data_IF_639821911162
#
_entry.id   IF_639821911162
#
_cell.length_a   1.000
_cell.length_b   1.000
_cell.length_c   1.000
_cell.angle_alpha   90.00
_cell.angle_beta   90.00
_cell.angle_gamma   90.00
#
_symmetry.space_group_name_H-M   'P 1'
#
loop_
_entity.id
_entity.type
_entity.pdbx_description
1 polymer ?
#
# COMPACT_ATOMS: atom_id res chain seq x y z
N UNK A 1 52.87 -31.59 -7.68
CA UNK A 1 52.39 -30.54 -8.54
C UNK A 1 50.80 -30.57 -8.65
N UNK A 2 50.18 -30.11 -7.29
CA UNK A 2 48.71 -30.57 -7.18
C UNK A 2 48.26 -29.55 -6.46
N UNK A 3 47.98 -28.15 -7.10
CA UNK A 3 47.42 -26.65 -6.21
C UNK A 3 47.31 -25.82 -6.61
N UNK A 4 46.34 -26.09 -7.46
CA UNK A 4 46.22 -24.83 -9.04
C UNK A 4 44.61 -25.27 -9.32
N UNK A 5 43.56 -24.52 -8.90
CA UNK A 5 42.08 -25.14 -9.80
C UNK A 5 41.22 -25.20 -8.51
N UNK A 6 41.08 -23.96 -8.01
CA UNK A 6 40.21 -23.92 -7.29
C UNK A 6 39.35 -22.40 -6.48
N UNK A 7 39.93 -21.55 -7.71
CA UNK A 7 39.26 -20.10 -7.18
C UNK A 7 38.77 -19.23 -8.10
N UNK A 8 38.13 -19.86 -9.24
CA UNK A 8 37.29 -18.95 -9.80
C UNK A 8 35.77 -19.82 -9.77
N UNK A 9 35.37 -19.77 -8.81
CA UNK A 9 33.83 -19.76 -8.53
C UNK A 9 33.21 -18.42 -8.76
N UNK A 10 33.03 -18.08 -9.77
CA UNK A 10 32.11 -16.67 -10.11
C UNK A 10 30.72 -17.79 -9.97
N UNK A 11 30.15 -16.77 -9.01
CA UNK A 11 28.50 -16.86 -8.46
C UNK A 11 27.79 -16.14 -9.49
N UNK A 12 27.61 -16.88 -10.35
CA UNK A 12 26.80 -16.12 -11.57
C UNK A 12 25.44 -16.05 -11.40
N UNK A 13 25.66 -14.53 -10.71
CA UNK A 13 23.88 -14.41 -10.39
C UNK A 13 23.23 -14.41 -11.21
N UNK A 14 22.47 -15.16 -11.81
CA UNK A 14 21.55 -15.44 -13.00
C UNK A 14 20.41 -14.61 -12.14
N UNK A 15 20.38 -13.44 -13.08
CA UNK A 15 19.32 -12.70 -12.83
C UNK A 15 18.37 -13.80 -13.75
N UNK A 16 17.62 -14.39 -13.84
CA UNK A 16 16.38 -14.39 -14.05
C UNK A 16 15.52 -13.38 -14.71
N UNK A 17 16.15 -12.47 -15.93
CA UNK A 17 14.79 -12.59 -16.49
C UNK A 17 14.09 -12.88 -16.98
N UNK A 18 13.07 -13.24 -16.22
CA UNK A 18 12.07 -14.09 -16.34
C UNK A 18 10.65 -12.62 -17.09
N UNK A 19 11.24 -12.75 -18.54
CA UNK A 19 10.07 -12.79 -19.46
C UNK A 19 8.99 -11.36 -19.21
N UNK A 20 9.04 -10.24 -20.00
CA UNK A 20 7.80 -9.63 -20.28
C UNK A 20 6.98 -8.38 -19.69
N UNK A 21 7.85 -7.43 -19.41
CA UNK A 21 6.92 -6.21 -19.09
C UNK A 21 5.60 -6.06 -19.84
N UNK A 22 4.78 -6.78 -19.27
CA UNK A 22 3.11 -6.54 -19.85
C UNK A 22 2.52 -5.37 -18.71
N UNK A 23 3.09 -4.90 -18.26
CA UNK A 23 2.48 -4.02 -16.84
C UNK A 23 2.61 -2.62 -17.40
N UNK A 24 1.51 -2.02 -17.48
CA UNK A 24 1.25 -0.75 -17.19
C UNK A 24 0.73 -0.35 -16.24
N UNK A 25 1.69 0.12 -15.43
CA UNK A 25 1.36 1.31 -14.48
C UNK A 25 0.08 2.24 -15.08
N UNK A 26 -1.15 2.02 -14.05
CA UNK A 26 -2.27 2.69 -14.29
C UNK A 26 -2.05 4.32 -13.59
N UNK A 27 -1.68 5.25 -14.36
CA UNK A 27 -1.65 6.25 -14.43
C UNK A 27 -2.47 6.85 -13.57
N UNK A 28 -2.82 6.99 -12.03
CA UNK A 28 -3.88 7.70 -10.73
C UNK A 28 -3.85 8.98 -11.48
N UNK A 29 -5.34 9.37 -11.96
CA UNK A 29 -5.89 10.46 -12.28
C UNK A 29 -5.61 11.95 -11.46
N UNK A 30 -4.92 12.36 -12.31
CA UNK A 30 -4.10 13.72 -11.62
C UNK A 30 -5.51 14.95 -10.50
N UNK A 31 -6.96 13.90 -10.79
CA UNK A 31 -8.10 14.44 -10.26
C UNK A 31 -8.23 13.90 -9.24
N UNK A 32 -7.43 13.81 -8.22
CA UNK A 32 -8.03 13.98 -6.39
C UNK A 32 -6.88 15.40 -5.80
N UNK A 33 -7.71 16.37 -5.70
CA UNK A 33 -7.14 17.62 -5.13
C UNK A 33 -6.45 17.71 -3.56
N UNK A 34 -5.99 16.01 -3.54
CA UNK A 34 -4.80 16.22 -2.20
C UNK A 34 -3.56 16.71 -2.57
N UNK A 35 -3.54 18.10 -2.52
CA UNK A 35 -2.27 19.09 -2.40
C UNK A 35 -1.36 18.34 -1.35
N UNK A 36 -0.53 17.22 -1.42
CA UNK A 36 0.82 16.77 -0.53
C UNK A 36 1.12 17.98 0.07
N UNK A 37 1.11 18.12 1.60
CA UNK A 37 1.92 19.53 1.96
C UNK A 37 2.59 19.52 1.59
N UNK A 38 3.27 20.15 0.72
CA UNK A 38 4.70 20.83 0.05
C UNK A 38 5.55 21.49 1.34
N UNK A 39 6.19 20.67 1.86
CA UNK A 39 7.60 19.93 2.85
C UNK A 39 8.49 19.63 2.11
N UNK A 40 9.22 21.23 1.70
CA UNK A 40 10.68 21.66 1.55
C UNK A 40 11.30 20.42 1.16
N UNK A 41 10.93 19.96 -0.02
CA UNK A 41 12.20 19.38 -0.77
C UNK A 41 12.47 20.04 -2.36
N UNK A 42 13.42 20.93 -1.95
CA UNK A 42 13.52 22.00 -2.87
C UNK A 42 14.11 21.37 -4.13
N UNK A 43 14.04 21.29 -4.89
CA UNK A 43 14.66 20.54 -6.54
C UNK A 43 16.00 21.13 -6.55
N UNK A 44 16.52 22.66 -6.09
CA UNK A 44 17.17 23.32 -6.63
C UNK A 44 18.53 22.72 -5.38
N UNK A 45 18.43 22.27 -4.16
CA UNK A 45 19.06 21.34 -3.62
C UNK A 45 19.54 20.28 -3.88
N UNK A 46 18.24 19.74 -4.60
CA UNK A 46 18.99 17.83 -5.10
C UNK A 46 19.43 18.31 -5.94
N UNK A 47 19.63 19.53 -7.07
CA UNK A 47 20.26 19.57 -8.20
C UNK A 47 22.58 20.21 -7.67
N UNK A 48 21.71 20.89 -6.55
CA UNK A 48 23.29 21.41 -5.55
C UNK A 48 23.84 20.12 -4.82
N UNK A 49 23.49 19.78 -4.54
CA UNK A 49 24.30 17.93 -4.16
C UNK A 49 24.57 17.38 -4.98
N UNK A 50 23.89 17.05 -6.15
CA UNK A 50 24.44 16.46 -7.47
C UNK A 50 26.03 17.32 -8.02
N UNK A 51 25.93 18.33 -8.29
CA UNK A 51 27.55 18.63 -8.85
C UNK A 51 28.24 19.54 -7.59
N UNK A 52 28.04 19.39 -6.77
CA UNK A 52 28.86 19.29 -5.34
C UNK A 52 29.39 17.88 -5.14
N UNK A 53 28.94 16.70 -5.29
CA UNK A 53 29.46 15.45 -5.61
C UNK A 53 30.27 15.40 -6.86
N UNK A 54 30.30 15.92 -7.53
CA UNK A 54 30.32 15.89 -9.14
C UNK A 54 32.13 16.41 -9.21
N UNK A 55 31.82 17.73 -7.98
CA UNK A 55 32.92 18.52 -8.34
C UNK A 55 33.79 17.51 -7.07
N UNK A 56 33.52 17.25 -6.00
CA UNK A 56 34.39 16.38 -5.28
C UNK A 56 35.04 15.00 -5.59
N UNK A 57 33.80 14.64 -6.44
CA UNK A 57 34.77 12.90 -7.36
C UNK A 57 35.76 13.57 -8.53
N UNK A 58 35.58 14.61 -8.91
CA UNK A 58 36.62 15.55 -9.48
C UNK A 58 37.57 15.54 -9.11
N UNK A 59 38.01 15.90 -7.49
CA UNK A 59 39.11 16.69 -6.95
C UNK A 59 39.42 15.33 -6.47
N UNK A 60 38.52 14.54 -5.60
CA UNK A 60 39.59 13.28 -5.57
C UNK A 60 40.25 12.60 -6.72
N UNK A 61 39.76 12.28 -8.11
CA UNK A 61 40.12 11.30 -9.18
C UNK A 61 41.85 13.12 -9.24
N UNK A 62 41.85 14.38 -9.45
CA UNK A 62 42.95 15.00 -9.60
C UNK A 62 43.86 14.47 -8.79
N UNK A 63 43.53 14.73 -7.41
CA UNK A 63 44.59 14.30 -6.14
C UNK A 63 44.76 12.63 -6.34
N UNK A 64 44.22 11.52 -6.68
CA UNK A 64 44.92 10.55 -7.24
C UNK A 64 45.89 10.79 -8.42
N UNK A 65 45.78 11.45 -8.89
CA UNK A 65 46.58 11.68 -10.33
C UNK A 65 47.85 12.61 -9.69
N UNK A 66 47.94 13.45 -8.72
CA UNK A 66 49.02 13.89 -8.47
C UNK A 66 50.33 13.37 -7.74
N UNK A 67 48.71 12.11 -6.82
CA UNK A 67 49.94 11.67 -6.17
C UNK A 67 50.86 10.37 -6.58
N UNK A 68 50.10 10.01 -7.62
CA UNK A 68 50.74 9.16 -8.66
C UNK A 68 52.23 9.28 -9.60
N UNK A 69 52.53 10.44 -9.50
CA UNK A 69 53.40 11.08 -10.54
C UNK A 69 54.82 11.18 -9.51
N UNK A 70 54.46 11.28 -8.53
CA UNK A 70 55.73 11.21 -7.08
C UNK A 70 56.15 10.07 -6.61
N UNK A 71 56.87 9.34 -7.52
CA UNK A 71 57.62 8.29 -7.44
C UNK A 71 58.95 9.14 -6.88
N UNK A 72 58.86 8.93 -5.41
CA UNK A 72 59.72 8.72 -4.53
C UNK A 72 60.89 8.59 -5.13
N UNK A 73 62.06 9.47 -5.58
CA UNK A 73 63.17 8.51 -5.41
C UNK A 73 63.70 7.94 -4.07
N UNK A 74 64.03 7.05 -4.46
CA UNK A 74 64.39 6.47 -2.21
C UNK A 74 65.52 7.11 -2.85
N UNK A 75 65.60 7.81 -1.12
CA UNK A 75 67.13 8.13 -0.71
C UNK A 75 66.96 6.72 -0.09
N UNK A 76 68.15 6.17 0.04
CA UNK A 76 68.54 5.05 0.90
C UNK A 76 68.31 5.62 2.33
N UNK A 77 67.74 4.82 3.35
CA UNK A 77 67.37 5.07 4.45
C UNK A 77 68.68 4.76 5.42
N UNK A 78 69.78 5.80 6.54
CA UNK A 78 70.40 5.08 6.76
C UNK A 78 70.32 4.75 7.90
N UNK A 79 71.27 3.34 8.42
CA UNK A 79 71.07 2.33 9.70
C UNK A 79 70.38 3.08 10.85
N UNK A 80 70.74 3.99 11.21
CA UNK A 80 70.31 4.82 12.50
C UNK A 80 68.84 5.07 12.69
N UNK A 81 68.49 5.59 11.77
CA UNK A 81 66.99 6.15 11.22
C UNK A 81 66.31 4.88 11.41
N UNK A 82 66.50 3.61 10.26
CA UNK A 82 66.05 2.39 10.09
C UNK A 82 65.97 1.75 12.04
N UNK A 83 67.14 1.71 12.32
CA UNK A 83 66.86 1.24 13.95
C UNK A 83 65.88 1.74 14.86
N UNK A 84 65.95 2.76 14.81
CA UNK A 84 65.03 3.76 15.44
C UNK A 84 63.05 3.47 14.90
N UNK A 85 63.00 3.41 13.70
CA UNK A 85 61.91 3.34 13.20
C UNK A 85 61.69 2.00 13.39
N UNK A 86 62.24 0.79 13.39
CA UNK A 86 62.00 -0.60 13.70
C UNK A 86 61.49 -0.84 15.29
N UNK A 87 62.14 -0.42 16.00
CA UNK A 87 62.03 -0.26 17.42
C UNK A 87 61.18 0.34 17.88
N UNK A 88 60.64 1.67 17.32
CA UNK A 88 59.36 1.88 17.24
C UNK A 88 58.12 0.99 16.77
N UNK A 89 58.25 0.88 15.88
CA UNK A 89 57.26 -0.12 15.04
C UNK A 89 57.02 -1.43 15.59
N UNK A 90 58.05 -2.02 16.30
CA UNK A 90 58.05 -3.18 17.25
C UNK A 90 57.25 -2.92 18.55
N UNK A 91 57.30 -1.26 19.29
CA UNK A 91 56.64 -1.30 19.92
C UNK A 91 57.89 -0.73 21.27
N UNK A 92 59.11 -1.59 20.95
CA UNK A 92 59.88 -1.42 22.04
C UNK A 92 61.09 0.23 22.80
N UNK A 93 60.09 0.42 23.00
CA UNK A 93 60.44 1.77 23.33
C UNK A 93 61.25 1.74 24.27
N UNK A 94 61.81 1.21 25.45
CA UNK A 94 62.78 1.40 26.42
C UNK A 94 64.04 0.67 25.92
N UNK A 95 64.36 -0.08 24.75
CA UNK A 95 65.17 -0.85 24.07
C UNK A 95 65.52 0.60 22.96
N UNK A 96 64.64 1.36 22.32
CA UNK A 96 65.04 2.86 21.78
C UNK A 96 65.94 4.24 22.22
N UNK A 97 65.05 4.07 23.51
CA UNK A 97 66.03 5.16 24.72
C UNK A 97 67.30 4.73 25.51
N UNK A 98 67.36 3.55 25.67
CA UNK A 98 68.69 2.66 25.45
C UNK A 98 69.62 3.04 24.22
N UNK A 99 69.36 2.53 23.26
CA UNK A 99 69.70 2.73 22.09
C UNK A 99 70.24 4.39 21.51
N UNK A 100 69.43 5.03 21.32
CA UNK A 100 69.26 6.56 21.23
C UNK A 100 70.50 7.33 22.34
N UNK A 101 70.41 6.95 23.62
CA UNK A 101 71.56 7.51 24.53
C UNK A 101 72.72 6.89 24.03
N UNK A 102 72.73 5.56 24.07
CA UNK A 102 74.78 4.94 23.91
C UNK A 102 74.70 5.43 22.43
N UNK A 103 74.08 5.76 21.43
CA UNK A 103 74.46 5.75 20.26
C UNK A 103 74.81 7.39 20.33
N UNK A 104 74.50 8.28 20.48
CA UNK A 104 74.52 9.82 20.74
C UNK A 104 75.83 9.85 21.91
N UNK A 105 76.23 8.54 22.77
CA UNK A 105 77.16 8.86 24.03
C UNK A 105 78.34 8.52 22.99
N UNK A 106 78.25 7.46 22.01
CA UNK A 106 79.53 7.14 21.10
C UNK A 106 80.23 8.07 19.68
N UNK A 107 78.52 8.51 19.17
CA UNK A 107 79.06 9.81 18.44
C UNK A 107 79.70 11.03 18.93
N UNK A 108 79.56 11.54 19.99
CA UNK A 108 80.33 12.55 21.09
C UNK A 108 81.65 12.18 20.92
N UNK A 109 81.97 10.90 21.65
CA UNK A 109 83.36 10.45 21.81
C UNK A 109 84.13 10.29 20.21
N UNK A 110 83.44 10.01 19.37
CA UNK A 110 84.19 9.51 17.76
C UNK A 110 84.88 8.75 17.62
N UNK A 111 83.79 7.88 18.62
CA UNK A 111 84.06 6.72 18.34
C UNK A 111 83.64 5.84 16.94
N UNK A 112 82.26 6.82 16.58
CA UNK A 112 81.68 6.51 15.23
C UNK A 112 81.37 7.61 14.54
N UNK A 113 82.04 7.48 12.98
CA UNK A 113 81.71 8.87 11.88
C UNK A 113 80.54 8.67 11.64
N UNK A 114 80.04 10.08 11.14
CA UNK A 114 78.64 9.70 10.31
C UNK A 114 79.39 8.89 8.67
N UNK A 115 80.48 8.80 8.35
CA UNK A 115 80.92 8.35 7.40
C UNK A 115 80.71 6.76 7.52
N UNK A 116 80.87 6.44 8.52
CA UNK A 116 81.00 4.60 8.82
C UNK A 116 79.54 3.96 9.01
N UNK A 117 78.34 4.99 9.08
CA UNK A 117 77.25 5.06 8.89
C UNK A 117 76.64 4.04 7.44
N UNK A 118 76.13 3.19 7.59
CA UNK A 118 75.62 2.21 5.60
C UNK A 118 74.45 2.85 5.85
N UNK A 119 74.19 2.79 4.74
CA UNK A 119 72.72 2.48 4.16
C UNK A 119 71.95 1.27 4.38
N UNK A 120 70.82 1.36 4.81
CA UNK A 120 69.71 -0.07 4.65
C UNK A 120 69.64 -0.79 3.44
N UNK A 121 70.09 -2.14 3.22
CA UNK A 121 69.47 -2.90 1.62
C UNK A 121 68.61 -2.59 1.44
N UNK A 122 68.53 -1.94 0.01
CA UNK A 122 67.29 -2.05 -0.52
C UNK A 122 65.71 -3.27 -0.73
N UNK A 123 66.65 -4.50 -0.63
CA UNK A 123 65.57 -5.80 -0.94
C UNK A 123 64.75 -5.30 0.52
N UNK A 124 65.35 -4.67 1.45
CA UNK A 124 64.82 -4.66 3.18
C UNK A 124 63.40 -3.80 3.23
N UNK A 125 63.81 -2.39 2.38
CA UNK A 125 62.59 -1.77 2.60
C UNK A 125 61.67 -1.91 1.23
N UNK A 126 62.28 -2.54 0.10
CA UNK A 126 60.77 -2.91 -0.90
C UNK A 126 60.20 -4.24 -0.28
N UNK A 127 60.99 -5.19 0.62
CA UNK A 127 59.69 -6.30 1.69
C UNK A 127 59.45 -5.67 2.01
N UNK A 128 59.68 -4.30 3.00
CA UNK A 128 58.63 -3.78 4.31
C UNK A 128 57.05 -2.62 2.98
N UNK A 129 58.04 -2.38 1.77
CA UNK A 129 57.11 -1.68 1.01
C UNK A 129 55.86 -2.49 0.36
N UNK A 130 56.44 -3.79 0.52
CA UNK A 130 55.64 -5.15 -0.07
C UNK A 130 54.07 -5.51 0.82
N UNK A 131 54.58 -5.54 2.00
CA UNK A 131 54.12 -6.31 3.11
C UNK A 131 53.18 -4.88 3.66
N UNK A 132 52.98 -3.70 3.63
CA UNK A 132 52.23 -2.63 3.64
C UNK A 132 51.23 -2.57 2.65
N UNK A 133 51.57 -2.90 1.55
CA UNK A 133 50.85 -3.04 0.15
C UNK A 133 50.08 -3.89 0.25
N UNK A 134 50.37 -5.22 0.82
CA UNK A 134 50.13 -6.91 0.98
C UNK A 134 48.61 -6.45 1.83
N UNK A 135 48.85 -6.01 2.81
CA UNK A 135 47.92 -5.00 3.88
C UNK A 135 46.74 -4.60 4.23
N UNK A 136 47.23 -3.76 2.77
CA UNK A 136 46.58 -2.24 2.47
C UNK A 136 45.13 -3.37 1.40
N UNK A 137 45.77 -3.84 0.49
CA UNK A 137 45.21 -4.74 -0.31
C UNK A 137 44.29 -5.91 0.32
N UNK A 138 44.37 -6.58 1.61
CA UNK A 138 43.82 -7.50 1.76
C UNK A 138 42.80 -6.40 2.77
N UNK A 139 42.74 -5.25 3.38
CA UNK A 139 41.86 -4.15 4.14
C UNK A 139 41.08 -4.28 2.95
N UNK A 140 41.36 -3.60 1.86
CA UNK A 140 40.21 -2.85 0.79
C UNK A 140 39.32 -4.48 -0.19
N UNK A 141 40.36 -5.86 -0.16
CA UNK A 141 39.51 -6.47 0.09
C UNK A 141 38.23 -7.15 0.89
N UNK A 142 38.59 -6.97 2.50
CA UNK A 142 37.37 -7.33 3.03
C UNK A 142 36.34 -6.11 3.56
N UNK A 143 36.95 -4.98 3.01
CA UNK A 143 35.94 -4.01 2.72
C UNK A 143 34.90 -4.12 1.40
N UNK A 144 35.39 -4.67 0.72
CA UNK A 144 34.61 -5.06 -0.48
C UNK A 144 33.75 -5.70 -0.47
N UNK A 145 34.46 -7.35 0.00
CA UNK A 145 33.50 -8.06 0.49
C UNK A 145 32.29 -7.89 1.51
N UNK A 146 32.27 -6.83 2.53
CA UNK A 146 31.44 -6.23 3.05
C UNK A 146 30.46 -5.99 2.58
N UNK A 147 30.86 -4.56 1.69
CA UNK A 147 29.99 -4.29 0.76
C UNK A 147 28.99 -4.87 0.16
N UNK A 148 29.77 -5.72 -0.59
CA UNK A 148 29.00 -7.07 -1.21
C UNK A 148 27.82 -7.68 -0.81
N UNK A 149 27.92 -7.89 0.42
CA UNK A 149 27.09 -8.72 1.08
C UNK A 149 26.42 -7.74 1.64
N UNK A 150 26.52 -6.38 2.01
CA UNK A 150 25.39 -5.42 2.39
C UNK A 150 24.73 -5.47 1.00
N UNK A 151 24.89 -5.23 -0.06
CA UNK A 151 24.28 -4.88 -1.61
C UNK A 151 23.41 -6.21 -1.83
N UNK A 152 24.10 -7.04 -1.47
CA UNK A 152 22.87 -8.76 -2.01
C UNK A 152 21.63 -8.55 -0.69
N UNK A 153 22.07 -8.29 0.44
CA UNK A 153 20.89 -8.41 1.69
C UNK A 153 20.20 -7.54 1.00
N UNK A 154 20.49 -5.86 0.56
CA UNK A 154 19.38 -4.97 0.54
C UNK A 154 18.48 -5.54 -0.54
N UNK A 155 19.05 -6.15 -2.16
CA UNK A 155 18.78 -6.38 -3.20
C UNK A 155 17.87 -7.66 -2.84
N UNK A 156 17.85 -8.39 -1.66
CA UNK A 156 17.42 -9.26 -1.34
C UNK A 156 15.96 -8.72 -1.21
N UNK A 157 15.83 -8.15 -0.23
CA UNK A 157 15.23 -7.12 0.98
C UNK A 157 13.79 -6.28 -0.16
N UNK A 158 14.37 -6.20 -1.30
CA UNK A 158 13.86 -5.47 -2.38
C UNK A 158 12.60 -6.06 -3.48
N UNK A 159 13.89 -7.61 -3.61
CA UNK A 159 12.81 -8.20 -4.30
C UNK A 159 11.54 -8.98 -3.44
N UNK A 160 11.75 -9.23 -1.91
CA UNK A 160 10.78 -9.66 -1.42
C UNK A 160 9.64 -8.34 -1.55
N UNK A 161 10.25 -6.83 -1.35
CA UNK A 161 8.85 -6.23 -1.10
C UNK A 161 8.29 -6.16 -2.58
N UNK A 162 8.83 -6.22 -3.72
CA UNK A 162 8.40 -6.13 -5.40
C UNK A 162 7.92 -7.28 -5.52
N UNK A 163 7.85 -8.55 -5.11
CA UNK A 163 7.37 -9.61 -5.05
C UNK A 163 6.00 -10.07 -4.08
N UNK A 164 5.85 -9.03 -3.12
CA UNK A 164 4.86 -8.80 -2.39
C UNK A 164 4.00 -8.20 -3.19
N UNK A 165 4.39 -6.85 -3.63
CA UNK A 165 3.79 -5.87 -4.35
C UNK A 165 2.74 -6.76 -5.34
N UNK A 166 3.71 -7.38 -6.43
CA UNK A 166 2.92 -8.05 -7.42
C UNK A 166 2.07 -9.20 -6.75
N UNK A 167 2.51 -10.10 -6.34
CA UNK A 167 1.33 -10.94 -5.60
C UNK A 167 0.02 -10.26 -4.80
N UNK A 168 0.34 -9.15 -4.16
CA UNK A 168 -0.90 -8.49 -3.58
C UNK A 168 -1.93 -7.63 -4.43
N UNK A 169 -1.00 -7.47 -6.00
CA UNK A 169 -1.80 -6.61 -6.95
C UNK A 169 -2.75 -7.75 -7.35
N UNK A 170 -2.04 -8.80 -7.72
CA UNK A 170 -2.31 -9.90 -8.45
C UNK A 170 -3.79 -10.43 -7.83
N UNK A 171 -3.57 -10.65 -6.71
CA UNK A 171 -4.76 -10.81 -5.55
C UNK A 171 -6.07 -9.97 -5.83
N UNK A 172 -6.08 -8.71 -5.81
CA UNK A 172 -6.86 -7.25 -5.75
C UNK A 172 -7.67 -7.76 -7.35
N UNK A 173 -6.67 -8.16 -7.99
CA UNK A 173 -7.47 -7.68 -9.42
C UNK A 173 -8.14 -9.00 -9.89
N UNK A 174 -8.13 -9.99 -8.88
CA UNK A 174 -9.18 -10.85 -8.84
C UNK A 174 -10.29 -11.01 -8.38
N UNK A 175 -10.01 -10.11 -7.12
CA UNK A 175 -10.82 -9.87 -6.59
C UNK A 175 -11.84 -8.70 -7.32
N UNK A 176 -10.95 -7.73 -7.45
CA UNK A 176 -12.22 -6.91 -8.54
C UNK A 176 -12.94 -7.50 -9.30
N UNK A 177 -12.34 -8.58 -10.44
CA UNK A 177 -12.80 -9.10 -11.51
C UNK A 177 -13.94 -10.21 -10.79
N UNK A 178 -14.21 -10.33 -9.65
CA UNK A 178 -15.19 -11.42 -9.03
C UNK A 178 -16.44 -10.15 -8.99
N UNK A 179 -15.63 -8.93 -8.22
CA UNK A 179 -16.92 -8.01 -8.03
C UNK A 179 -17.90 -7.62 -9.06
N UNK A 180 -17.07 -6.99 -10.06
CA UNK A 180 -16.84 -6.76 -11.50
C UNK A 180 -18.67 -7.70 -11.83
N UNK A 181 -17.89 -9.03 -11.56
CA UNK A 181 -18.88 -10.08 -11.91
C UNK A 181 -20.36 -10.50 -11.47
N UNK A 182 -20.07 -9.86 -10.11
CA UNK A 182 -21.24 -9.75 -9.13
C UNK A 182 -21.87 -8.67 -9.50
N UNK A 183 -21.37 -7.67 -9.66
CA UNK A 183 -22.38 -6.27 -10.26
C UNK A 183 -23.04 -6.31 -11.45
N UNK A 184 -22.52 -7.01 -12.60
CA UNK A 184 -22.81 -7.70 -14.13
C UNK A 184 -23.96 -8.47 -13.39
N UNK A 185 -24.04 -9.56 -13.09
CA UNK A 185 -25.22 -10.61 -12.66
C UNK A 185 -26.26 -9.50 -11.91
N UNK A 186 -26.28 -9.06 -10.73
CA UNK A 186 -26.86 -8.50 -9.85
C UNK A 186 -27.91 -7.07 -11.13
N UNK A 187 -26.75 -6.49 -12.00
CA UNK A 187 -27.73 -5.60 -12.68
C UNK A 187 -28.21 -6.14 -13.58
N UNK A 188 -28.37 -7.34 -14.22
CA UNK A 188 -29.08 -8.26 -14.89
C UNK A 188 -30.51 -9.12 -14.51
N UNK A 189 -30.34 -9.20 -13.50
CA UNK A 189 -31.51 -9.26 -12.35
C UNK A 189 -32.31 -8.66 -12.19
N UNK A 190 -32.18 -7.37 -11.46
CA UNK A 190 -32.94 -6.21 -12.10
C UNK A 190 -33.50 -5.40 -13.05
N UNK A 191 -32.69 -5.54 -14.26
CA UNK A 191 -32.71 -5.46 -15.87
C UNK A 191 -34.64 -6.87 -15.86
N UNK A 192 -33.96 -7.73 -15.10
CA UNK A 192 -34.73 -9.00 -15.73
C UNK A 192 -36.45 -8.66 -14.56
N UNK A 193 -36.49 -7.88 -13.52
CA UNK A 193 -37.66 -7.19 -13.13
C UNK A 193 -38.58 -5.96 -13.67
N UNK A 194 -38.03 -5.31 -14.03
CA UNK A 194 -38.44 -4.43 -15.02
C UNK A 194 -39.61 -4.74 -15.79
N UNK A 195 -39.91 -5.35 -16.44
CA UNK A 195 -40.65 -6.03 -17.17
C UNK A 195 -42.05 -6.30 -16.62
N UNK A 196 -41.79 -7.42 -14.97
CA UNK A 196 -42.64 -7.58 -14.17
C UNK A 196 -43.70 -7.03 -13.54
N UNK A 197 -42.82 -5.37 -13.27
CA UNK A 197 -42.95 -4.26 -12.51
C UNK A 197 -43.94 -3.49 -13.47
N UNK A 198 -43.48 -3.22 -14.82
CA UNK A 198 -44.38 -2.55 -15.79
C UNK A 198 -45.85 -3.33 -15.52
N UNK A 199 -45.81 -4.96 -16.25
CA UNK A 199 -46.96 -5.66 -16.00
C UNK A 199 -48.12 -5.52 -14.52
N UNK A 200 -47.51 -5.11 -13.26
CA UNK A 200 -48.33 -5.25 -12.76
C UNK A 200 -49.01 -3.97 -12.29
N UNK A 201 -47.95 -2.84 -13.12
CA UNK A 201 -48.77 -1.63 -12.56
C UNK A 201 -49.83 -1.61 -14.11
N UNK A 202 -49.35 -1.83 -15.24
CA UNK A 202 -50.47 -1.95 -16.21
C UNK A 202 -51.96 -2.64 -15.76
N UNK A 203 -51.29 -3.73 -14.88
CA UNK A 203 -52.95 -4.72 -14.31
C UNK A 203 -53.71 -3.81 -13.53
N UNK A 204 -52.73 -2.97 -12.60
CA UNK A 204 -53.29 -2.20 -11.52
C UNK A 204 -54.24 -1.32 -12.22
N UNK A 205 -53.52 -0.47 -13.50
CA UNK A 205 -54.47 0.94 -13.81
C UNK A 205 -56.03 0.24 -14.55
N UNK A 206 -55.63 -1.29 -15.64
CA UNK A 206 -56.26 -2.05 -15.63
C UNK A 206 -57.76 -1.84 -14.87
N UNK A 207 -57.40 -2.79 -13.92
CA UNK A 207 -58.50 -2.85 -12.58
C UNK A 207 -58.74 -1.90 -11.94
N UNK A 208 -58.32 -0.58 -11.82
CA UNK A 208 -58.70 0.27 -11.96
C UNK A 208 -60.10 1.53 -12.74
N UNK A 209 -59.50 1.42 -13.97
CA UNK A 209 -60.51 1.53 -15.08
C UNK A 209 -61.96 0.67 -14.63
N UNK A 210 -61.70 -0.09 -14.54
CA UNK A 210 -62.47 -1.16 -14.94
C UNK A 210 -63.43 -0.80 -13.51
N UNK A 211 -63.58 -1.00 -12.39
CA UNK A 211 -64.24 -0.56 -10.95
C UNK A 211 -64.81 0.38 -11.34
N UNK A 212 -64.03 1.48 -12.09
CA UNK A 212 -64.44 2.80 -12.26
C UNK A 212 -65.86 2.63 -12.94
N UNK A 213 -65.13 2.26 -14.15
CA UNK A 213 -66.66 1.62 -14.89
C UNK A 213 -68.24 0.71 -14.36
N UNK A 214 -67.16 -0.41 -13.36
CA UNK A 214 -68.35 -0.81 -12.59
C UNK A 214 -69.11 -0.03 -11.78
N UNK A 215 -68.67 0.93 -11.42
CA UNK A 215 -69.13 2.10 -10.58
C UNK A 215 -69.98 2.57 -11.05
N UNK A 216 -70.00 3.30 -12.45
CA UNK A 216 -71.05 4.10 -13.06
C UNK A 216 -71.73 3.47 -13.08
N UNK A 217 -71.94 1.92 -13.99
CA UNK A 217 -72.99 1.45 -13.71
C UNK A 217 -73.65 0.53 -12.72
N UNK A 218 -73.28 0.44 -11.70
CA UNK A 218 -73.97 0.17 -10.63
C UNK A 218 -74.97 1.66 -10.21
N UNK A 219 -74.35 2.73 -10.14
CA UNK A 219 -74.62 3.71 -9.75
C UNK A 219 -76.12 4.30 -10.79
N UNK A 220 -76.30 4.04 -11.97
CA UNK A 220 -76.95 4.27 -12.80
C UNK A 220 -78.18 3.44 -12.86
N UNK A 221 -77.90 1.84 -12.29
CA UNK A 221 -78.78 0.65 -11.72
C UNK A 221 -79.36 1.52 -10.65
N UNK A 222 -78.80 1.75 -9.59
CA UNK A 222 -79.35 2.29 -8.42
C UNK A 222 -80.41 3.42 -8.66
N UNK A 223 -79.69 4.28 -9.75
CA UNK A 223 -80.55 5.56 -10.08
C UNK A 223 -81.98 5.07 -10.64
N UNK A 224 -82.08 4.08 -11.48
CA UNK A 224 -83.01 3.63 -12.02
C UNK A 224 -83.92 2.91 -11.17
N UNK A 225 -83.74 1.88 -10.47
CA UNK A 225 -84.11 1.49 -8.97
C UNK A 225 -84.94 2.19 -8.07
N UNK A 226 -84.50 3.32 -8.04
CA UNK A 226 -84.49 4.37 -7.17
C UNK A 226 -86.30 5.39 -7.81
N UNK A 227 -85.72 5.53 -8.90
CA UNK A 227 -86.86 6.08 -10.08
C UNK A 227 -87.77 5.14 -10.08
N UNK A 228 -87.65 4.05 -10.57
CA UNK A 228 -88.94 2.91 -10.60
C UNK A 228 -89.96 3.12 -8.89
N UNK A 229 -89.04 2.88 -7.94
CA UNK A 229 -89.41 2.78 -6.26
C UNK A 229 -90.22 3.74 -6.60
N UNK A 230 -89.76 5.50 -6.73
CA UNK A 230 -90.48 6.29 -6.53
C UNK A 230 -91.96 6.33 -7.27
N UNK A 231 -91.82 6.12 -8.29
CA UNK A 231 -93.03 6.21 -9.66
C UNK A 231 -93.81 5.25 -8.83
N UNK A 232 -93.29 3.79 -8.52
CA UNK A 232 -94.30 2.83 -7.24
C UNK A 232 -95.06 3.66 -6.33
N UNK A 233 -94.11 4.00 -5.52
CA UNK A 233 -94.70 4.83 -4.46
C UNK A 233 -95.59 6.06 -4.45
N UNK A 234 -95.68 6.38 -5.76
CA UNK A 234 -96.71 7.86 -6.16
C UNK A 234 -97.76 6.79 -6.62
N UNK A 235 -97.92 6.20 -7.48
CA UNK A 235 -99.00 5.07 -8.02
C UNK A 235 -99.86 4.33 -6.55
N UNK A 236 -98.89 3.50 -5.91
CA UNK A 236 -99.32 3.46 -4.31
C UNK A 236 -100.73 4.66 -3.55
N UNK A 237 -99.41 5.35 -2.99
CA UNK A 237 -100.29 6.90 -2.85
C UNK A 237 -101.46 7.55 -3.71
N UNK A 238 -102.03 6.87 -4.68
CA UNK A 238 -103.15 7.01 -5.81
C UNK A 238 -103.93 6.15 -5.35
N UNK A 239 -103.41 4.88 -4.82
CA UNK A 239 -104.29 3.78 -4.30
C UNK A 239 -104.40 3.22 -3.32
N UNK A 240 -104.06 4.60 -2.10
CA UNK A 240 -104.53 4.11 -0.73
C UNK A 240 -106.16 5.21 -0.07
N UNK A 241 -106.27 4.75 -0.18
CA UNK A 241 -107.27 4.82 0.93
C UNK A 241 -108.15 3.61 1.67
N UNK A 242 -107.99 3.14 3.00
CA UNK A 242 -108.26 1.98 3.55
C UNK A 242 -107.20 0.84 3.70
N UNK A 243 -106.76 0.12 4.63
CA UNK A 243 -106.64 0.13 5.99
C UNK A 243 -105.57 -0.01 6.60
N UNK A 244 -105.42 -0.15 7.94
CA UNK A 244 -104.20 -0.27 8.53
C UNK A 244 -103.79 -2.00 8.69
N UNK A 245 -102.77 -2.86 8.90
CA UNK A 245 -102.54 -4.06 9.63
C UNK A 245 -101.06 -4.09 10.07
N UNK A 246 -100.59 -4.62 11.48
CA UNK A 246 -99.46 -4.59 11.91
C UNK A 246 -98.51 -5.81 11.48
N UNK A 247 -97.26 -5.48 11.63
CA UNK A 247 -96.66 -6.86 12.32
C UNK A 247 -94.83 -6.08 12.31
N UNK A 248 -94.46 -6.60 13.62
CA UNK A 248 -93.16 -7.31 13.33
C UNK A 248 -91.84 -5.98 13.43
N UNK A 249 -90.72 -5.80 14.37
CA UNK A 249 -89.52 -5.23 13.61
C UNK A 249 -88.81 -6.30 13.63
N UNK A 250 -88.06 -6.21 12.84
CA UNK A 250 -86.51 -7.08 12.56
C UNK A 250 -85.76 -5.52 11.93
N UNK A 251 -84.71 -5.49 12.80
CA UNK A 251 -83.77 -4.35 12.34
C UNK A 251 -82.41 -5.25 11.86
N UNK A 252 -82.68 -4.97 10.60
CA UNK A 252 -81.87 -5.09 9.54
C UNK A 252 -80.50 -4.12 9.84
N UNK A 253 -79.19 -4.40 10.53
CA UNK A 253 -77.77 -3.69 10.78
C UNK A 253 -77.42 -3.36 9.07
N UNK A 254 -76.81 -2.00 9.10
CA UNK A 254 -76.12 -2.33 7.49
C UNK A 254 -74.84 -2.88 8.07
N UNK A 255 -74.24 -3.24 6.94
CA UNK A 255 -72.64 -3.84 7.00
C UNK A 255 -71.68 -2.85 6.62
N UNK A 256 -72.53 -1.72 6.46
CA UNK A 256 -71.58 -1.10 5.21
C UNK A 256 -70.01 -0.88 5.84
N UNK A 257 -70.06 -0.61 7.40
CA UNK A 257 -68.96 -0.43 7.91
C UNK A 257 -67.81 -1.25 8.05
N UNK A 258 -67.94 -2.68 8.53
CA UNK A 258 -67.05 -3.58 8.63
C UNK A 258 -65.97 -3.78 7.51
N UNK A 259 -66.73 -4.09 6.32
CA UNK A 259 -65.69 -4.34 5.10
C UNK A 259 -64.55 -3.12 4.80
N UNK A 260 -64.72 -1.89 5.05
CA UNK A 260 -63.61 -1.11 5.53
C UNK A 260 -62.38 -1.04 5.97
N UNK A 261 -63.03 -1.37 7.27
CA UNK A 261 -61.64 -1.59 8.95
C UNK A 261 -61.17 -3.28 8.33
N UNK A 262 -61.60 -3.90 7.33
CA UNK A 262 -60.90 -5.28 7.19
C UNK A 262 -59.85 -5.22 6.33
N UNK A 263 -60.78 -4.41 5.59
CA UNK A 263 -59.89 -3.75 3.93
C UNK A 263 -58.54 -3.22 4.20
N UNK A 264 -58.50 -1.69 5.22
CA UNK A 264 -57.32 -1.10 6.13
C UNK A 264 -56.40 -1.73 6.40
N UNK A 265 -56.75 -2.71 7.41
CA UNK A 265 -56.01 -3.46 7.75
C UNK A 265 -55.50 -4.48 7.22
N UNK A 266 -56.01 -4.86 5.99
CA UNK A 266 -54.78 -5.54 5.41
C UNK A 266 -54.21 -4.69 4.32
N UNK A 267 -54.48 -3.70 4.00
CA UNK A 267 -53.66 -3.08 3.35
C UNK A 267 -52.21 -2.50 4.22
N UNK A 268 -52.54 -1.60 5.64
CA UNK A 268 -51.04 -2.11 6.31
C UNK A 268 -50.60 -3.08 6.72
N UNK A 269 -50.78 -4.23 6.62
CA UNK A 269 -50.05 -5.54 7.09
C UNK A 269 -49.43 -6.11 5.42
N UNK A 270 -49.37 -5.33 4.27
CA UNK A 270 -48.57 -5.36 3.49
C UNK A 270 -46.90 -4.33 3.10
N UNK A 271 -47.86 -2.94 3.73
CA UNK A 271 -46.47 -2.12 3.59
C UNK A 271 -45.34 -2.31 4.45
N UNK A 272 -45.52 -3.03 5.97
CA UNK A 272 -44.90 -3.32 6.81
C UNK A 272 -43.65 -4.87 7.10
N UNK A 273 -44.36 -5.80 5.96
CA UNK A 273 -43.77 -6.85 5.56
C UNK A 273 -42.29 -6.71 4.84
N UNK A 274 -41.92 -5.26 4.65
CA UNK A 274 -40.44 -5.42 3.98
C UNK A 274 -39.30 -5.03 4.22
N UNK A 275 -39.69 -4.45 5.75
CA UNK A 275 -38.72 -4.01 6.51
C UNK A 275 -37.90 -5.28 7.75
N UNK A 276 -37.06 -5.52 7.16
CA UNK A 276 -36.05 -5.96 8.09
C UNK A 276 -35.86 -5.33 9.90
N UNK A 277 -36.30 -5.71 10.56
CA UNK A 277 -35.42 -5.02 11.39
C UNK A 277 -33.84 -4.61 11.65
N UNK A 278 -33.84 -3.66 11.45
CA UNK A 278 -32.06 -2.83 11.77
C UNK A 278 -32.01 -3.64 13.18
N UNK A 279 -30.83 -4.57 13.43
CA UNK A 279 -30.22 -4.64 14.62
C UNK A 279 -29.10 -3.63 14.78
N UNK A 280 -29.07 -2.58 16.15
CA UNK A 280 -28.48 -2.01 16.63
C UNK A 280 -27.08 -2.60 16.78
N UNK A 281 -26.97 -3.30 16.84
CA UNK A 281 -25.71 -4.51 17.46
C UNK A 281 -24.63 -5.12 16.32
N UNK A 282 -25.11 -4.09 14.77
CA UNK A 282 -24.27 -4.90 14.06
C UNK A 282 -23.70 -3.65 13.03
N UNK A 283 -23.89 -2.56 13.63
CA UNK A 283 -23.47 -1.21 12.92
C UNK A 283 -21.64 -0.78 12.73
N UNK A 284 -21.57 -1.18 11.50
CA UNK A 284 -19.69 -1.00 11.63
C UNK A 284 -19.09 0.34 12.08
N UNK A 285 -19.61 1.41 12.37
CA UNK A 285 -19.52 2.70 12.72
C UNK A 285 -19.19 2.96 14.11
N UNK A 286 -19.23 2.08 15.05
CA UNK A 286 -18.92 2.10 16.40
C UNK A 286 -17.82 1.55 16.86
N UNK A 287 -17.10 0.70 16.66
CA UNK A 287 -15.95 0.32 16.48
C UNK A 287 -14.74 1.13 16.76
N UNK A 288 -14.62 2.15 17.23
CA UNK A 288 -12.62 2.58 17.36
C UNK A 288 -13.03 3.54 18.30
N UNK A 289 -11.99 2.80 19.28
CA UNK A 289 -11.96 3.33 20.65
C UNK A 289 -11.01 2.42 21.80
N UNK A 290 -10.50 1.62 22.10
CA UNK A 290 -9.70 1.32 22.83
C UNK A 290 -8.29 2.34 22.20
N UNK A 291 -8.26 3.17 23.60
CA UNK A 291 -6.85 3.44 23.84
C UNK A 291 -6.21 2.63 24.41
N UNK A 292 -4.94 2.90 24.26
CA UNK A 292 -3.90 1.99 24.39
C UNK A 292 -3.26 3.08 25.94
N UNK A 293 -2.84 2.70 26.93
CA UNK A 293 -2.56 3.16 28.18
C UNK A 293 -0.81 3.14 27.83
N UNK A 294 0.05 3.53 27.73
CA UNK A 294 1.47 3.91 27.66
C UNK A 294 1.75 3.28 29.30
N UNK A 295 2.40 2.32 29.65
CA UNK A 295 2.91 2.41 31.03
C UNK A 295 4.65 3.01 30.53
N UNK A 296 5.03 3.08 31.53
CA UNK A 296 6.38 3.85 30.79
C UNK A 296 6.90 2.68 31.74
N UNK A 297 8.10 2.15 31.52
CA UNK A 297 9.14 1.54 32.59
C UNK A 297 10.49 2.22 31.68
#
# INVERSE_FOLDING_TARGET
MSAVLDLTKHTEVTITEDSEDDYQYEEVPADDDFSPVEGDEDLVKALQIIQEQAEDAQIIAQRSVLTSKHSVSEIPEVVDDFLCNFLVRMGMVRTLDCFQTEWYELMQKGAIERKDIGFVPDMYTYNQHLEMEKRRLKKELENYKLAASKAKEALQKIQKERDFHRMNHKRVVQEKNRLISDIKRLKAHYASYEPMLKQLTEKYQTILRQKMLTSLERDRAVGQVTGLQATLQNLESGRASEIPVTRAGHRCEREDGRQKAVQESREQKYLYAGVAQNDPAKDPTKQKGKKYSKKCD
#
